data_IF_967168865986
#
_entry.id   IF_967168865986
#
_cell.length_a   1.000
_cell.length_b   1.000
_cell.length_c   1.000
_cell.angle_alpha   90.00
_cell.angle_beta   90.00
_cell.angle_gamma   90.00
#
_symmetry.space_group_name_H-M   'P 1'
#
loop_
_entity.id
_entity.type
_entity.pdbx_description
1 polymer ?
#
# COMPACT_ATOMS: atom_id res chain seq x y z
N UNK A 1 36.61 50.01 -2.35
CA UNK A 1 37.14 48.80 -1.44
C UNK A 1 36.15 47.66 -1.46
N UNK A 2 36.11 46.59 -2.50
CA UNK A 2 35.24 45.63 -2.61
C UNK A 2 35.46 44.20 -1.59
N UNK A 3 34.92 44.23 -0.32
CA UNK A 3 34.96 43.43 0.59
C UNK A 3 34.34 41.77 -0.19
N UNK A 4 34.68 40.97 -0.47
CA UNK A 4 33.94 39.55 -1.25
C UNK A 4 33.97 38.79 0.20
N UNK A 5 32.33 38.60 0.20
CA UNK A 5 31.67 37.81 1.12
C UNK A 5 32.01 36.71 0.82
N UNK A 6 32.77 35.50 1.14
CA UNK A 6 32.97 34.07 0.88
C UNK A 6 31.46 32.99 1.05
N UNK A 7 31.34 32.76 0.66
CA UNK A 7 29.66 31.85 0.41
C UNK A 7 30.22 30.91 1.86
N UNK A 8 29.53 30.73 2.82
CA UNK A 8 29.57 29.52 3.65
C UNK A 8 28.81 28.23 3.30
N UNK A 9 30.19 27.63 2.81
CA UNK A 9 29.74 26.39 2.44
C UNK A 9 29.08 25.21 3.59
N UNK A 10 27.98 24.96 3.97
CA UNK A 10 27.68 24.25 4.56
C UNK A 10 27.80 22.92 4.70
N UNK A 11 28.88 22.94 5.58
CA UNK A 11 29.38 21.18 5.97
C UNK A 11 28.05 20.15 6.00
N UNK A 12 27.89 19.34 4.81
CA UNK A 12 27.05 18.43 5.02
C UNK A 12 27.98 17.71 6.14
N UNK A 13 27.39 17.68 7.44
CA UNK A 13 28.00 16.37 7.96
C UNK A 13 27.50 15.31 7.59
N UNK A 14 28.82 14.31 7.02
CA UNK A 14 28.37 13.15 6.56
C UNK A 14 27.48 12.28 7.70
N UNK A 15 26.12 11.98 7.53
CA UNK A 15 25.41 11.54 8.36
C UNK A 15 25.82 9.78 8.30
N UNK A 16 25.59 9.46 9.49
CA UNK A 16 26.47 8.07 9.62
C UNK A 16 25.27 7.24 9.41
N UNK A 17 25.68 6.50 8.02
CA UNK A 17 24.47 5.74 7.41
C UNK A 17 24.73 4.08 8.41
N UNK A 18 23.99 3.63 8.80
CA UNK A 18 24.16 2.38 9.11
C UNK A 18 22.93 1.45 8.54
N UNK A 19 23.30 0.15 7.74
CA UNK A 19 22.83 -0.57 6.90
C UNK A 19 21.81 -1.57 7.96
N UNK A 20 20.64 -1.40 8.09
CA UNK A 20 19.66 -2.13 8.69
C UNK A 20 18.76 -2.94 8.01
N UNK A 21 19.09 -3.09 6.85
CA UNK A 21 18.20 -4.45 6.11
C UNK A 21 18.48 -5.08 4.52
N UNK A 22 18.13 -5.37 3.80
CA UNK A 22 17.85 -5.25 2.29
C UNK A 22 16.45 -5.72 2.26
N UNK A 23 15.87 -4.94 1.17
CA UNK A 23 14.88 -5.17 0.57
C UNK A 23 14.73 -6.10 -0.09
N UNK A 24 13.87 -7.44 0.13
CA UNK A 24 13.72 -8.85 -0.50
C UNK A 24 12.23 -8.49 -1.46
N UNK A 25 11.37 -8.44 -1.06
CA UNK A 25 10.49 -7.92 -2.00
C UNK A 25 9.66 -6.81 -2.01
N UNK A 26 9.00 -6.43 -3.63
CA UNK A 26 8.17 -5.23 -3.72
C UNK A 26 7.33 -5.53 -4.35
N UNK A 27 6.19 -4.65 -3.92
CA UNK A 27 4.81 -5.63 -4.26
C UNK A 27 3.98 -4.02 -4.75
N UNK A 28 3.40 -3.81 -5.55
CA UNK A 28 2.37 -3.23 -6.12
C UNK A 28 0.98 -3.88 -5.75
N UNK A 29 -0.30 -2.53 -5.73
CA UNK A 29 -1.39 -3.81 -5.44
C UNK A 29 -2.69 -2.78 -6.34
N UNK A 30 -2.74 -2.96 -7.74
CA UNK A 30 -3.05 -1.94 -8.76
C UNK A 30 -4.45 -1.56 -8.30
N UNK A 31 -5.16 -2.67 -8.28
CA UNK A 31 -6.64 -2.73 -7.50
C UNK A 31 -7.09 -2.93 -6.04
N UNK A 32 -7.56 -2.08 -5.68
CA UNK A 32 -7.76 -2.07 -3.95
C UNK A 32 -8.15 -3.42 -3.47
N UNK A 33 -7.98 -3.79 -2.91
CA UNK A 33 -8.09 -5.38 -2.43
C UNK A 33 -7.51 -6.50 -3.17
N UNK A 34 -7.57 -6.57 -4.26
CA UNK A 34 -7.27 -7.54 -5.31
C UNK A 34 -5.57 -7.97 -4.69
N UNK A 35 -5.22 -8.89 -6.16
CA UNK A 35 -3.90 -9.33 -6.05
C UNK A 35 -3.28 -8.18 -5.67
N UNK A 36 -2.03 -8.63 -5.27
CA UNK A 36 -0.72 -7.84 -5.31
C UNK A 36 0.13 -8.76 -6.47
N UNK A 37 1.24 -7.72 -7.32
CA UNK A 37 1.86 -8.03 -8.49
C UNK A 37 3.23 -7.64 -7.55
N UNK A 38 3.71 -8.65 -7.83
CA UNK A 38 5.48 -9.22 -7.46
C UNK A 38 6.22 -7.99 -8.35
N UNK A 39 6.90 -7.39 -8.07
CA UNK A 39 7.76 -6.10 -9.08
C UNK A 39 9.69 -6.53 -8.53
N UNK A 40 10.37 -6.65 -9.56
CA UNK A 40 12.10 -6.05 -8.91
C UNK A 40 12.39 -4.66 -8.87
N UNK A 41 11.27 -3.42 -9.22
CA UNK A 41 11.90 -2.83 -9.17
C UNK A 41 10.78 -2.19 -9.44
N UNK A 42 10.96 -0.50 -8.84
CA UNK A 42 9.31 0.38 -8.59
C UNK A 42 10.30 1.58 -8.75
N UNK A 43 9.77 2.59 -9.05
CA UNK A 43 9.59 4.24 -8.67
C UNK A 43 8.88 4.42 -7.43
N UNK A 44 9.61 5.12 -6.86
CA UNK A 44 8.58 5.81 -5.61
C UNK A 44 8.21 6.98 -5.87
N UNK A 45 6.82 6.85 -5.60
CA UNK A 45 5.92 8.45 -5.89
C UNK A 45 5.38 8.92 -4.89
N UNK A 46 4.87 10.56 -4.80
CA UNK A 46 4.39 10.58 -3.55
C UNK A 46 3.21 9.85 -3.04
N UNK A 47 2.47 9.33 -4.22
CA UNK A 47 1.39 8.14 -4.21
C UNK A 47 1.35 7.17 -3.66
N UNK A 48 2.75 6.66 -3.69
CA UNK A 48 2.98 5.46 -3.43
C UNK A 48 3.70 4.70 -4.98
N UNK A 49 4.36 2.94 -5.04
CA UNK A 49 5.12 2.56 -5.90
C UNK A 49 4.21 2.55 -7.17
N UNK A 50 5.63 2.95 -8.21
CA UNK A 50 4.83 2.64 -9.68
C UNK A 50 5.87 1.78 -10.23
N UNK A 51 5.40 1.08 -11.48
CA UNK A 51 6.07 0.48 -12.45
C UNK A 51 5.54 0.21 -14.01
N UNK A 52 5.88 0.99 -14.62
CA UNK A 52 5.15 1.63 -15.76
C UNK A 52 4.14 2.29 -15.82
N UNK A 53 3.02 1.35 -16.11
CA UNK A 53 1.76 2.21 -15.46
C UNK A 53 0.98 1.69 -14.50
N UNK A 54 1.48 0.28 -13.93
CA UNK A 54 0.85 0.22 -12.55
C UNK A 54 1.31 0.69 -11.33
N UNK A 55 0.22 1.91 -10.54
CA UNK A 55 0.40 2.18 -9.48
C UNK A 55 -0.60 1.75 -8.51
N UNK A 56 0.28 2.29 -7.05
CA UNK A 56 -0.41 1.39 -6.17
C UNK A 56 -1.12 1.79 -5.54
N UNK A 57 -2.78 1.12 -5.71
CA UNK A 57 -4.16 1.29 -5.63
C UNK A 57 -4.76 2.53 -6.39
N UNK A 58 -4.58 2.54 -7.70
CA UNK A 58 -5.43 3.33 -8.99
C UNK A 58 -6.35 3.07 -9.36
N UNK A 59 -6.59 1.81 -9.14
CA UNK A 59 -8.61 1.24 -9.25
C UNK A 59 -8.94 0.64 -8.30
N UNK A 60 -10.23 0.83 -8.03
CA UNK A 60 -11.18 0.82 -7.43
C UNK A 60 -12.23 0.27 -7.70
N UNK A 61 -12.77 -1.09 -7.16
CA UNK A 61 -14.16 -1.69 -7.13
C UNK A 61 -15.32 -0.78 -6.35
N UNK A 62 -16.44 0.23 -6.85
CA UNK A 62 -17.38 0.85 -6.45
C UNK A 62 -18.72 0.10 -6.49
N UNK A 63 -19.93 0.09 -5.53
CA UNK A 63 -21.14 -0.06 -5.64
C UNK A 63 -21.93 0.95 -6.32
N UNK A 64 -23.16 0.76 -6.23
CA UNK A 64 -24.26 1.49 -7.87
C UNK A 64 -24.32 3.18 -6.49
N UNK A 65 -24.05 3.18 -5.24
CA UNK A 65 -23.99 4.01 -4.83
C UNK A 65 -22.62 5.08 -4.65
N UNK A 66 -21.42 4.15 -5.40
CA UNK A 66 -19.96 4.77 -5.59
C UNK A 66 -19.58 4.94 -4.17
N UNK A 67 -19.92 3.86 -3.41
CA UNK A 67 -18.99 3.53 -1.83
C UNK A 67 -17.87 2.12 -2.67
N UNK A 68 -16.60 2.50 -1.52
CA UNK A 68 -15.30 1.32 -2.10
C UNK A 68 -16.35 -0.13 -1.50
N UNK A 69 -15.91 -0.83 -2.27
CA UNK A 69 -16.11 -2.54 -2.18
C UNK A 69 -14.66 -2.91 -1.51
N UNK A 70 -13.91 -3.22 -0.66
CA UNK A 70 -13.34 -4.19 0.00
C UNK A 70 -13.41 -5.68 -0.34
N UNK A 71 -12.04 -5.97 -0.11
CA UNK A 71 -12.17 -7.63 0.96
C UNK A 71 -12.71 -7.60 1.87
N UNK A 72 -13.07 -6.72 2.81
CA UNK A 72 -14.26 -7.06 4.12
C UNK A 72 -15.48 -7.08 3.62
N UNK A 73 -15.80 -6.56 2.65
CA UNK A 73 -17.33 -7.17 1.99
C UNK A 73 -17.48 -8.55 0.62
N UNK A 74 -16.10 -8.34 0.40
CA UNK A 74 -16.21 -9.12 -1.11
C UNK A 74 -14.52 -9.82 -0.88
N UNK A 75 -14.57 -11.19 0.16
CA UNK A 75 -13.25 -11.38 0.24
C UNK A 75 -12.68 -11.76 -0.66
N UNK A 76 -13.24 -12.49 -1.56
CA UNK A 76 -13.33 -12.86 -3.23
C UNK A 76 -12.32 -11.76 -4.19
N UNK A 77 -12.47 -10.87 -3.97
CA UNK A 77 -11.34 -9.57 -4.68
C UNK A 77 -10.28 -10.26 -4.70
N UNK A 78 -9.34 -10.67 -3.91
CA UNK A 78 -7.88 -10.98 -3.34
C UNK A 78 -7.69 -12.26 -4.21
N UNK A 79 -8.80 -12.96 -4.94
CA UNK A 79 -8.23 -13.57 -5.97
C UNK A 79 -8.35 -12.93 -7.36
N UNK A 80 -8.65 -12.20 -7.70
CA UNK A 80 -8.57 -10.87 -9.03
C UNK A 80 -6.97 -10.51 -8.72
N UNK A 81 -6.64 -11.19 -10.10
CA UNK A 81 -5.26 -10.94 -10.17
C UNK A 81 -4.89 -10.10 -11.25
N UNK A 82 -4.49 -8.68 -11.05
CA UNK A 82 -4.29 -7.70 -12.36
C UNK A 82 -3.03 -7.97 -12.64
N UNK A 83 -2.78 -8.02 -13.90
CA UNK A 83 -1.71 -7.81 -14.47
C UNK A 83 -1.13 -6.81 -15.97
N UNK A 84 0.11 -6.73 -16.41
CA UNK A 84 -0.24 -5.56 -17.12
C UNK A 84 1.36 -6.05 -18.25
N UNK A 85 1.07 -5.31 -19.18
CA UNK A 85 1.44 -5.33 -20.47
C UNK A 85 1.39 -4.52 -21.32
N UNK A 86 2.65 -3.71 -21.88
CA UNK A 86 2.64 -2.63 -22.45
C UNK A 86 1.25 -1.80 -21.79
N UNK A 87 0.07 -1.37 -22.98
CA UNK A 87 -1.01 -0.44 -22.51
C UNK A 87 -1.94 -1.32 -22.03
N UNK A 88 -1.97 -1.89 -22.00
CA UNK A 88 -3.22 -3.36 -21.54
C UNK A 88 -3.26 -3.50 -20.24
N UNK A 89 -4.18 -3.50 -19.56
CA UNK A 89 -4.37 -4.24 -18.12
C UNK A 89 -5.08 -5.22 -18.10
N UNK A 90 -4.56 -6.61 -17.71
CA UNK A 90 -5.07 -8.20 -18.11
C UNK A 90 -5.49 -7.94 -15.90
N UNK A 91 -7.10 -8.44 -16.38
CA UNK A 91 -7.67 -9.21 -14.90
C UNK A 91 -7.88 -10.48 -15.04
N UNK A 92 -7.19 -11.22 -14.49
CA UNK A 92 -7.52 -12.63 -14.11
C UNK A 92 -8.21 -13.58 -13.04
N UNK A 93 -9.18 -13.75 -13.33
CA UNK A 93 -9.37 -14.99 -12.08
C UNK A 93 -9.81 -16.45 -12.47
N UNK A 94 -9.83 -17.44 -11.65
CA UNK A 94 -9.86 -18.60 -11.95
C UNK A 94 -11.24 -18.91 -12.46
N UNK A 95 -11.40 -20.21 -13.41
CA UNK A 95 -11.96 -20.43 -14.17
C UNK A 95 -13.36 -19.27 -14.70
N UNK A 96 -12.54 -17.59 -14.92
CA UNK A 96 -13.32 -16.94 -15.85
C UNK A 96 -12.31 -16.86 -17.14
N UNK A 97 -12.78 -16.15 -17.98
CA UNK A 97 -11.98 -15.61 -19.24
C UNK A 97 -11.33 -14.28 -18.64
N UNK A 98 -10.28 -14.31 -19.07
CA UNK A 98 -9.27 -12.85 -18.98
C UNK A 98 -10.07 -12.03 -19.36
N UNK A 99 -10.27 -10.82 -18.55
CA UNK A 99 -10.68 -9.23 -19.43
C UNK A 99 -9.15 -8.22 -19.50
N UNK A 100 -9.29 -8.01 -20.56
CA UNK A 100 -7.96 -7.08 -20.99
C UNK A 100 -9.04 -6.14 -21.55
N UNK A 101 -8.40 -4.77 -20.85
CA UNK A 101 -8.72 -3.27 -20.65
C UNK A 101 -7.50 -2.27 -21.31
N UNK A 102 -7.77 -1.34 -21.95
CA UNK A 102 -7.20 -0.33 -22.05
C UNK A 102 -6.47 0.14 -20.58
N UNK A 103 -5.33 0.23 -20.45
CA UNK A 103 -4.73 1.34 -18.70
C UNK A 103 -5.67 2.78 -19.32
N UNK A 104 -5.84 3.35 -19.76
CA UNK A 104 -6.22 4.78 -20.15
C UNK A 104 -7.54 4.20 -20.26
N UNK A 105 -8.32 4.61 -19.97
CA UNK A 105 -10.07 4.15 -20.34
C UNK A 105 -10.46 5.44 -21.49
N UNK A 106 -11.47 5.14 -22.25
CA UNK A 106 -12.01 6.03 -23.18
C UNK A 106 -12.21 7.66 -21.94
N UNK A 107 -11.99 8.67 -22.53
CA UNK A 107 -12.26 9.82 -21.94
C UNK A 107 -13.74 10.00 -21.97
N UNK A 108 -14.47 9.58 -22.93
CA UNK A 108 -16.36 8.99 -23.16
C UNK A 108 -16.69 9.07 -21.85
N UNK A 109 -15.82 8.06 -20.85
CA UNK A 109 -16.42 7.05 -20.02
C UNK A 109 -16.97 8.10 -18.67
N UNK A 110 -17.75 7.77 -18.17
CA UNK A 110 -18.42 8.78 -16.74
C UNK A 110 -16.99 8.74 -16.14
N UNK A 111 -17.23 9.68 -15.04
CA UNK A 111 -15.80 9.80 -13.95
C UNK A 111 -17.34 9.83 -13.00
N UNK A 112 -17.10 9.14 -11.98
CA UNK A 112 -17.77 8.88 -10.68
C UNK A 112 -17.34 9.51 -9.60
N UNK A 113 -18.09 10.27 -8.83
CA UNK A 113 -17.72 10.66 -7.11
C UNK A 113 -17.84 9.31 -6.40
N UNK A 114 -16.92 8.98 -5.97
CA UNK A 114 -16.57 7.71 -5.13
C UNK A 114 -16.10 8.30 -3.71
N UNK A 115 -16.43 7.27 -2.52
CA UNK A 115 -16.19 7.62 -1.48
C UNK A 115 -15.53 6.30 -0.67
N UNK A 116 -13.98 6.73 -0.67
CA UNK A 116 -13.32 5.89 0.02
C UNK A 116 -12.86 6.60 1.41
N UNK A 117 -12.97 5.28 2.53
CA UNK A 117 -12.44 5.77 4.24
C UNK A 117 -13.23 7.04 4.51
N UNK A 118 -14.31 7.46 3.90
CA UNK A 118 -15.25 8.92 4.19
C UNK A 118 -15.67 9.52 2.94
N UNK A 119 -14.07 9.99 3.09
CA UNK A 119 -13.82 11.06 2.14
C UNK A 119 -14.27 10.57 0.59
N UNK A 120 -14.41 11.90 -0.13
CA UNK A 120 -14.84 11.52 -1.47
C UNK A 120 -13.49 11.90 -2.59
N UNK A 121 -13.60 11.35 -3.57
CA UNK A 121 -12.59 10.93 -4.75
C UNK A 121 -13.27 10.24 -5.96
N UNK A 122 -12.81 11.00 -6.87
CA UNK A 122 -13.19 10.40 -8.18
C UNK A 122 -12.59 9.50 -9.06
N UNK A 123 -13.25 8.59 -9.60
CA UNK A 123 -12.76 7.79 -10.88
C UNK A 123 -13.23 7.60 -11.96
N UNK A 124 -12.33 7.49 -13.08
CA UNK A 124 -13.18 7.37 -14.55
C UNK A 124 -13.32 5.81 -14.87
N UNK A 125 -14.86 5.42 -15.15
CA UNK A 125 -15.24 4.24 -15.14
C UNK A 125 -14.15 3.54 -16.63
N UNK A 126 -14.52 2.19 -16.44
CA UNK A 126 -13.44 1.30 -16.41
C UNK A 126 -14.61 0.99 -17.91
N UNK A 127 -15.18 1.12 -18.20
CA UNK A 127 -16.51 0.31 -19.32
C UNK A 127 -16.79 -0.73 -18.42
N UNK A 128 -17.83 -1.28 -19.65
CA UNK A 128 -18.99 -2.01 -19.28
C UNK A 128 -18.66 -3.42 -19.46
N UNK A 129 -17.77 -3.54 -19.84
CA UNK A 129 -17.16 -5.15 -19.74
C UNK A 129 -16.33 -5.80 -18.73
N UNK A 130 -15.46 -4.34 -17.60
CA UNK A 130 -15.12 -4.36 -16.59
C UNK A 130 -16.39 -4.46 -15.31
N UNK A 131 -17.28 -3.85 -15.69
CA UNK A 131 -18.28 -4.14 -14.69
C UNK A 131 -19.05 -5.58 -14.68
N UNK A 132 -19.52 -5.59 -15.73
CA UNK A 132 -19.97 -7.54 -16.29
C UNK A 132 -18.99 -8.12 -15.62
N UNK A 133 -17.74 -8.08 -15.87
CA UNK A 133 -16.56 -8.89 -15.57
C UNK A 133 -16.28 -9.40 -13.70
N UNK A 134 -16.36 -8.17 -13.10
CA UNK A 134 -15.94 -8.13 -11.61
C UNK A 134 -17.56 -8.59 -11.50
N UNK A 135 -18.45 -8.40 -11.43
CA UNK A 135 -20.05 -8.92 -10.57
C UNK A 135 -20.27 -10.20 -11.10
N UNK A 136 -19.56 -10.86 -12.17
CA UNK A 136 -19.88 -12.09 -12.86
C UNK A 136 -18.93 -12.88 -11.79
N UNK A 137 -17.66 -12.34 -11.55
CA UNK A 137 -17.38 -13.52 -10.85
C UNK A 137 -17.10 -13.88 -9.71
N UNK A 138 -17.63 -12.27 -8.79
CA UNK A 138 -18.14 -12.01 -7.53
C UNK A 138 -19.45 -12.87 -7.10
N UNK A 139 -20.84 -13.21 -8.39
CA UNK A 139 -21.88 -13.28 -8.43
C UNK A 139 -22.67 -12.67 -7.55
N UNK A 140 -22.57 -11.15 -7.58
CA UNK A 140 -23.00 -10.26 -6.70
C UNK A 140 -24.21 -9.14 -7.20
N UNK A 141 -24.32 -7.89 -6.56
CA UNK A 141 -24.88 -6.90 -7.31
C UNK A 141 -24.20 -6.20 -8.34
N UNK A 142 -24.50 -5.33 -8.85
CA UNK A 142 -23.58 -4.32 -9.85
C UNK A 142 -22.59 -3.76 -9.09
N UNK A 143 -21.41 -3.87 -9.64
CA UNK A 143 -20.19 -3.14 -9.49
C UNK A 143 -19.72 -2.61 -10.56
N UNK A 144 -18.97 -1.60 -10.36
CA UNK A 144 -17.90 -1.20 -11.38
C UNK A 144 -16.47 -0.66 -11.18
N UNK A 145 -15.53 -0.89 -12.31
CA UNK A 145 -14.49 -0.75 -11.75
C UNK A 145 -14.23 0.80 -12.22
N UNK A 146 -13.25 1.37 -11.02
CA UNK A 146 -12.85 2.83 -11.65
C UNK A 146 -11.24 2.83 -11.48
N UNK A 147 -10.97 3.77 -12.58
CA UNK A 147 -9.04 4.17 -12.36
C UNK A 147 -9.18 5.58 -12.20
N UNK A 148 -8.03 5.81 -10.94
CA UNK A 148 -7.93 7.12 -10.88
C UNK A 148 -7.01 8.11 -11.64
N UNK A 149 -7.10 9.14 -11.98
CA UNK A 149 -6.28 10.10 -13.41
C UNK A 149 -5.44 11.28 -12.61
N UNK A 150 -4.43 11.26 -13.08
CA UNK A 150 -3.71 12.13 -12.62
C UNK A 150 -4.06 13.47 -12.25
N UNK A 151 -4.75 14.22 -13.43
CA UNK A 151 -5.86 15.37 -13.09
C UNK A 151 -6.44 15.46 -12.03
N UNK A 152 -7.32 14.38 -11.46
CA UNK A 152 -7.96 13.88 -10.53
C UNK A 152 -7.60 14.76 -9.17
N UNK A 153 -8.38 15.31 -8.09
CA UNK A 153 -7.50 15.59 -6.99
C UNK A 153 -7.63 14.23 -6.16
N UNK A 154 -6.55 13.91 -5.36
CA UNK A 154 -6.29 12.99 -4.50
C UNK A 154 -6.83 12.85 -2.90
N UNK A 155 -6.68 12.16 -2.38
CA UNK A 155 -7.17 11.86 -0.80
C UNK A 155 -6.16 12.28 -0.03
N UNK A 156 -6.56 13.13 0.86
CA UNK A 156 -5.25 13.72 1.88
C UNK A 156 -4.97 12.77 3.13
N UNK A 157 -4.10 11.88 3.11
CA UNK A 157 -3.85 11.66 4.28
C UNK A 157 -4.22 12.05 5.52
N UNK A 158 -3.54 13.66 5.81
CA UNK A 158 -3.55 14.12 7.04
C UNK A 158 -5.45 14.35 7.63
N UNK A 159 -6.35 14.07 6.83
CA UNK A 159 -7.69 13.98 6.67
C UNK A 159 -8.22 12.60 7.48
N UNK A 160 -7.32 12.00 7.01
CA UNK A 160 -7.48 10.42 7.85
C UNK A 160 -6.82 10.30 8.98
N UNK A 161 -5.47 10.35 9.33
CA UNK A 161 -5.05 10.30 10.24
C UNK A 161 -3.87 11.59 10.47
N UNK A 162 -4.27 12.18 11.61
CA UNK A 162 -3.70 13.52 11.82
C UNK A 162 -2.26 13.30 11.84
N UNK A 163 -1.36 12.49 12.11
CA UNK A 163 0.04 12.25 11.91
C UNK A 163 0.82 12.25 10.45
N UNK A 164 -0.28 12.24 9.22
CA UNK A 164 0.29 12.44 7.80
C UNK A 164 0.77 14.11 7.91
N UNK A 165 1.28 14.51 7.48
CA UNK A 165 1.65 15.94 6.78
C UNK A 165 0.06 16.07 5.94
N UNK A 166 0.29 17.78 5.74
CA UNK A 166 -1.11 18.71 4.96
C UNK A 166 -0.60 18.07 3.73
N UNK A 167 0.08 18.16 3.45
CA UNK A 167 0.70 17.49 1.65
C UNK A 167 0.55 15.91 1.63
N UNK A 168 0.90 15.25 2.12
CA UNK A 168 0.78 13.82 1.82
C UNK A 168 -0.67 13.27 1.74
N UNK A 169 -0.81 12.27 0.44
CA UNK A 169 -1.73 12.06 -0.40
C UNK A 169 -1.26 10.53 -0.88
N UNK A 170 -3.02 9.86 -0.81
CA UNK A 170 -3.00 8.55 -1.76
C UNK A 170 -4.21 8.71 -2.68
N UNK A 171 -4.26 7.92 -3.09
CA UNK A 171 -5.61 7.42 -4.27
C UNK A 171 -6.12 6.66 -3.84
N UNK A 172 -6.39 5.81 -3.74
CA UNK A 172 -7.69 4.34 -3.05
C UNK A 172 -6.90 3.78 -1.98
N UNK A 173 -5.10 3.76 -1.84
CA UNK A 173 -5.05 3.22 -0.08
C UNK A 173 -5.62 3.91 0.37
N UNK A 174 -5.81 3.12 2.07
CA UNK A 174 -6.10 3.15 3.07
C UNK A 174 -5.77 4.68 3.93
N UNK A 175 -4.67 4.96 4.25
CA UNK A 175 -4.61 5.90 4.89
C UNK A 175 -2.67 6.55 3.70
N UNK A 176 -1.65 5.66 3.93
CA UNK A 176 -0.30 5.59 3.39
C UNK A 176 -0.02 5.50 2.09
N UNK A 177 0.92 6.27 1.43
CA UNK A 177 1.21 5.80 -0.01
C UNK A 177 2.37 4.55 0.85
N UNK A 178 2.74 4.23 1.59
CA UNK A 178 3.88 2.91 1.53
C UNK A 178 3.60 2.16 2.85
N UNK A 179 3.42 0.71 2.74
CA UNK A 179 3.46 -0.07 4.25
C UNK A 179 4.66 -0.84 4.09
N UNK A 180 5.60 -0.76 4.76
CA UNK A 180 6.80 -1.44 5.37
C UNK A 180 6.42 -2.94 6.28
N UNK A 181 7.05 -3.49 5.96
CA UNK A 181 7.34 -4.47 6.70
C UNK A 181 8.52 -5.46 6.85
N UNK A 182 8.80 -6.23 7.86
CA UNK A 182 10.09 -7.00 7.94
C UNK A 182 9.64 -8.44 7.68
N UNK A 183 10.62 -9.34 6.74
CA UNK A 183 10.25 -10.56 7.39
C UNK A 183 10.12 -11.17 8.56
N UNK A 184 11.69 -10.74 9.48
CA UNK A 184 11.36 -10.96 10.34
C UNK A 184 10.06 -10.99 11.65
N UNK A 185 9.48 -9.91 11.75
CA UNK A 185 8.56 -9.40 11.69
C UNK A 185 7.10 -11.09 11.23
N UNK A 186 7.12 -11.03 10.33
CA UNK A 186 6.50 -12.57 9.61
C UNK A 186 6.66 -13.73 9.97
N UNK A 187 8.04 -13.97 10.40
CA UNK A 187 8.61 -15.28 10.96
C UNK A 187 7.44 -15.25 12.20
N UNK A 188 8.00 -14.04 13.06
CA UNK A 188 7.57 -14.09 14.44
C UNK A 188 6.41 -14.47 14.82
N UNK A 189 5.27 -13.55 14.49
CA UNK A 189 4.25 -14.02 14.26
C UNK A 189 3.63 -15.20 13.93
N UNK A 190 4.68 -15.97 12.78
CA UNK A 190 4.22 -17.21 12.04
C UNK A 190 4.54 -18.04 13.12
N UNK A 191 5.47 -17.95 14.03
CA UNK A 191 5.99 -18.86 15.15
C UNK A 191 4.86 -19.08 15.97
N UNK A 192 4.08 -17.98 16.59
CA UNK A 192 2.46 -18.30 17.38
C UNK A 192 1.20 -18.72 16.45
N UNK A 193 1.25 -18.87 14.87
CA UNK A 193 0.38 -19.24 14.68
C UNK A 193 0.12 -21.07 14.53
N UNK A 194 -1.07 -21.72 14.11
CA UNK A 194 -1.16 -22.66 14.39
C UNK A 194 -1.32 -23.05 12.45
N UNK A 195 -2.11 -21.79 11.69
CA UNK A 195 -1.97 -21.70 10.27
C UNK A 195 -1.11 -20.69 10.11
N UNK A 196 -0.06 -20.88 9.13
CA UNK A 196 0.62 -19.57 9.08
C UNK A 196 0.11 -19.41 8.14
N UNK A 197 0.50 -17.54 7.85
CA UNK A 197 0.77 -16.54 6.84
C UNK A 197 1.60 -15.81 6.16
N UNK A 198 1.04 -15.54 4.97
CA UNK A 198 2.29 -15.06 4.33
C UNK A 198 2.27 -13.46 4.49
N UNK A 199 2.57 -12.83 3.38
CA UNK A 199 2.99 -11.38 3.77
C UNK A 199 1.97 -10.16 3.00
N UNK A 200 1.00 -11.47 2.21
CA UNK A 200 -0.23 -10.86 1.57
C UNK A 200 -0.92 -10.99 1.79
N UNK A 201 -0.82 -11.45 3.12
CA UNK A 201 -2.48 -11.22 4.49
C UNK A 201 -2.25 -9.85 4.87
N UNK A 202 -1.14 -9.07 4.88
CA UNK A 202 -0.78 -7.59 5.28
C UNK A 202 -0.55 -6.35 4.02
N UNK A 203 -0.58 -6.99 3.18
CA UNK A 203 -0.66 -6.31 1.76
C UNK A 203 0.75 -5.42 2.07
N UNK A 204 1.83 -5.16 2.74
CA UNK A 204 3.21 -4.70 2.26
C UNK A 204 3.53 -3.86 0.58
N UNK A 205 3.89 -2.55 0.73
CA UNK A 205 4.67 -2.23 -0.79
C UNK A 205 6.12 -3.29 -0.89
N UNK A 206 6.92 -3.42 0.76
CA UNK A 206 8.23 -3.21 0.83
C UNK A 206 8.38 -3.89 1.67
N UNK A 207 9.02 -4.99 1.43
CA UNK A 207 9.70 -6.14 2.78
C UNK A 207 11.02 -5.92 2.67
N UNK A 208 11.41 -6.18 4.00
CA UNK A 208 12.96 -5.92 4.25
C UNK A 208 13.00 -7.56 4.95
N UNK A 209 14.22 -7.61 4.68
CA UNK A 209 14.74 -8.87 5.50
C UNK A 209 16.34 -8.30 6.10
N UNK A 210 17.16 -9.20 6.69
CA UNK A 210 18.10 -9.06 7.59
C UNK A 210 18.12 -8.18 8.88
N UNK A 211 17.19 -8.00 9.52
CA UNK A 211 16.36 -7.16 10.54
C UNK A 211 16.14 -8.12 11.58
N UNK A 212 16.32 -7.77 12.84
CA UNK A 212 15.47 -8.53 14.36
C UNK A 212 13.75 -8.03 13.89
N UNK A 213 13.17 -9.07 14.13
CA UNK A 213 11.81 -8.86 14.90
C UNK A 213 11.35 -7.76 15.16
N UNK A 214 10.48 -6.70 14.37
CA UNK A 214 9.80 -5.79 14.91
C UNK A 214 10.81 -4.16 14.70
N UNK A 215 11.89 -4.72 13.98
CA UNK A 215 13.14 -3.47 14.07
C UNK A 215 12.26 -2.26 13.28
N UNK A 216 11.60 -2.63 12.10
CA UNK A 216 10.54 -1.44 11.71
C UNK A 216 10.14 -0.48 12.53
N UNK A 217 9.60 -0.76 13.73
CA UNK A 217 8.66 0.04 14.09
C UNK A 217 10.10 1.18 14.86
N UNK A 218 10.98 1.07 14.86
CA UNK A 218 12.25 1.98 15.41
C UNK A 218 12.50 2.57 13.96
N UNK A 219 12.35 2.41 12.72
CA UNK A 219 13.12 3.19 11.66
C UNK A 219 12.43 4.81 11.30
N UNK A 220 12.83 5.28 11.98
CA UNK A 220 12.22 7.03 11.64
C UNK A 220 12.31 7.68 10.16
N UNK A 221 13.52 7.30 9.63
CA UNK A 221 13.82 7.52 8.89
C UNK A 221 14.77 7.14 7.52
N UNK A 222 14.60 6.49 6.85
CA UNK A 222 15.15 5.48 5.31
C UNK A 222 16.04 5.96 4.50
N UNK A 223 16.90 4.95 3.76
CA UNK A 223 17.16 5.76 2.50
C UNK A 223 17.70 4.45 1.83
N UNK A 224 17.10 4.26 0.95
CA UNK A 224 16.85 2.72 0.23
C UNK A 224 17.25 3.22 -1.63
N UNK A 225 18.48 2.84 -2.01
CA UNK A 225 18.94 3.91 -3.27
C UNK A 225 18.89 5.16 -3.26
N UNK A 226 18.49 6.20 -4.15
CA UNK A 226 18.67 7.67 -3.87
C UNK A 226 17.06 8.00 -2.87
N UNK A 227 16.46 6.97 -2.62
CA UNK A 227 15.28 7.21 -2.06
C UNK A 227 14.72 7.94 -0.62
N UNK A 228 14.63 8.14 0.07
CA UNK A 228 14.51 8.40 1.08
C UNK A 228 12.94 8.62 1.40
N UNK A 229 12.89 8.21 2.86
CA UNK A 229 11.39 7.96 3.09
C UNK A 229 11.32 8.49 4.85
N UNK A 230 10.05 8.91 5.38
CA UNK A 230 10.11 8.88 6.66
C UNK A 230 8.64 8.33 7.32
N UNK A 231 8.47 7.37 8.22
CA UNK A 231 7.82 6.59 8.88
C UNK A 231 7.02 7.74 9.80
N UNK A 232 5.64 7.24 9.77
CA UNK A 232 4.71 8.41 10.26
C UNK A 232 4.04 7.78 11.58
N UNK A 233 3.21 6.51 11.53
CA UNK A 233 2.80 5.41 12.34
C UNK A 233 2.74 3.87 11.79
N UNK A 234 2.24 2.98 13.02
CA UNK A 234 1.92 1.84 12.45
C UNK A 234 1.05 2.04 12.05
N UNK A 235 0.85 0.59 11.19
CA UNK A 235 0.15 -0.13 10.40
C UNK A 235 -1.30 -0.65 11.77
N UNK A 236 -2.34 -0.42 12.10
CA UNK A 236 -3.13 -0.81 12.20
C UNK A 236 -3.92 -2.10 11.59
N UNK A 237 -4.09 -3.16 12.03
CA UNK A 237 -4.70 -4.28 11.59
C UNK A 237 -6.26 -4.35 11.51
N UNK A 238 -6.64 -4.77 10.76
CA UNK A 238 -8.60 -4.85 10.38
C UNK A 238 -8.67 -6.49 9.92
N UNK A 239 -9.96 -7.06 9.84
CA UNK A 239 -10.39 -7.88 9.43
C UNK A 239 -9.67 -8.21 7.92
N UNK A 240 -9.31 -7.81 7.36
CA UNK A 240 -9.09 -8.07 5.81
C UNK A 240 -7.52 -9.35 5.95
N UNK A 241 -6.90 -8.72 7.03
CA UNK A 241 -5.96 -9.63 7.60
C UNK A 241 -6.24 -11.20 7.65
N UNK A 242 -7.16 -11.73 8.11
CA UNK A 242 -8.20 -13.08 8.16
C UNK A 242 -8.47 -13.54 6.96
N UNK A 243 -8.91 -12.68 5.53
CA UNK A 243 -8.69 -13.19 4.44
C UNK A 243 -7.75 -13.71 4.23
N UNK A 244 -7.70 -15.22 3.50
CA UNK A 244 -6.46 -16.27 2.70
C UNK A 244 -6.48 -15.60 1.46
N UNK A 245 -4.94 -14.94 1.05
CA UNK A 245 -5.31 -14.83 -0.24
C UNK A 245 -5.25 -15.73 -1.43
N UNK A 246 -5.23 -16.72 -1.28
CA UNK A 246 -5.19 -18.11 -2.43
C UNK A 246 -6.59 -18.83 -2.40
N UNK A 247 -7.57 -18.42 -1.50
CA UNK A 247 -8.86 -19.15 -1.37
C UNK A 247 -9.88 -17.74 -1.60
N UNK A 248 -9.09 -17.21 -0.94
CA UNK A 248 -10.43 -15.77 -0.81
C UNK A 248 -11.30 -15.72 0.44
N UNK A 249 -11.03 -16.94 1.34
CA UNK A 249 -11.93 -17.34 2.57
C UNK A 249 -11.62 -16.40 3.65
N UNK A 250 -12.61 -15.74 3.99
CA UNK A 250 -12.55 -15.52 5.48
C UNK A 250 -12.49 -15.78 6.79
N UNK A 251 -11.16 -15.98 7.37
CA UNK A 251 -11.33 -17.00 8.77
C UNK A 251 -11.94 -15.72 9.37
N UNK A 252 -12.39 -16.20 10.93
CA UNK A 252 -13.25 -15.89 11.62
C UNK A 252 -12.35 -15.05 12.68
N UNK A 253 -11.14 -15.18 12.65
CA UNK A 253 -10.34 -14.08 14.12
C UNK A 253 -8.37 -13.97 13.64
N UNK A 254 -8.01 -15.62 13.23
CA UNK A 254 -6.26 -15.40 12.77
C UNK A 254 -6.56 -15.00 11.40
N UNK A 255 -5.14 -14.31 11.19
CA UNK A 255 -4.11 -13.85 12.18
C UNK A 255 -4.40 -12.43 13.53
N UNK A 256 -5.25 -12.03 13.53
CA UNK A 256 -6.02 -11.03 14.20
C UNK A 256 -5.83 -11.18 15.52
N UNK A 257 -6.42 -11.97 16.29
CA UNK A 257 -6.91 -12.72 17.51
C UNK A 257 -5.40 -12.68 18.19
N UNK A 258 -4.50 -13.56 17.08
CA UNK A 258 -2.88 -13.76 18.01
C UNK A 258 -2.42 -12.38 17.77
N UNK A 259 -2.70 -11.53 16.67
CA UNK A 259 -2.37 -9.97 16.87
C UNK A 259 -1.92 -8.98 18.02
N UNK A 260 -3.70 -9.23 18.70
CA UNK A 260 -3.78 -9.08 19.83
C UNK A 260 -3.59 -8.85 21.25
N UNK A 261 -3.10 -10.44 21.04
CA UNK A 261 -2.13 -10.85 22.48
C UNK A 261 -1.41 -10.26 22.76
N UNK A 262 -0.50 -9.30 21.59
CA UNK A 262 1.30 -9.21 21.75
C UNK A 262 1.37 -7.88 21.40
N UNK A 263 0.41 -7.53 20.51
CA UNK A 263 0.67 -6.80 19.53
C UNK A 263 -0.31 -5.02 19.68
N UNK A 264 -0.66 -5.15 20.57
CA UNK A 264 -1.11 -4.01 21.10
C UNK A 264 -0.29 -2.54 21.70
N UNK A 265 -1.17 -1.68 21.09
CA UNK A 265 -0.40 -0.53 21.52
C UNK A 265 0.00 0.00 23.30
N UNK A 266 1.05 0.68 23.64
CA UNK A 266 1.12 1.04 25.11
C UNK A 266 -0.75 1.64 25.27
N UNK A 267 -0.77 1.82 26.17
CA UNK A 267 -2.07 2.69 26.77
C UNK A 267 -1.97 4.15 26.77
N UNK A 268 -1.01 4.81 26.58
CA UNK A 268 -0.25 5.82 26.71
C UNK A 268 -0.83 6.68 24.63
N UNK A 269 -0.29 5.72 23.96
CA UNK A 269 -1.11 5.67 22.69
C UNK A 269 -2.42 5.08 22.29
N UNK A 270 -3.50 4.76 23.38
CA UNK A 270 -5.06 4.08 22.56
C UNK A 270 -5.59 5.37 22.07
N UNK A 271 -5.39 6.51 22.48
CA UNK A 271 -5.86 7.43 21.42
C UNK A 271 -6.13 7.38 20.24
N UNK A 272 -4.63 7.39 19.57
CA UNK A 272 -4.12 7.09 18.43
C UNK A 272 -4.20 5.75 17.53
N UNK A 273 -4.21 5.04 18.60
CA UNK A 273 -4.70 3.21 17.66
C UNK A 273 -5.67 2.07 18.37
N UNK A 274 -5.95 2.97 19.11
CA UNK A 274 -7.70 1.95 20.08
C UNK A 274 -6.77 1.04 20.31
N UNK A 275 -8.16 -0.07 20.08
CA UNK A 275 -7.48 -1.70 20.42
C UNK A 275 -7.42 -2.57 19.09
N UNK A 276 -7.05 -1.86 18.65
CA UNK A 276 -6.49 -2.76 17.23
C UNK A 276 -4.64 -2.95 17.30
N UNK A 277 -4.05 -4.33 16.66
CA UNK A 277 -2.86 -4.24 17.03
C UNK A 277 -2.27 -3.89 16.01
N UNK A 278 -0.63 -3.81 15.81
CA UNK A 278 -0.17 -3.23 14.79
C UNK A 278 1.13 -4.25 14.20
N UNK A 279 0.96 -3.91 13.01
CA UNK A 279 1.33 -5.08 12.21
C UNK A 279 2.02 -4.45 10.74
N UNK A 280 3.25 -3.68 10.84
CA UNK A 280 4.04 -3.30 9.79
C UNK A 280 4.12 -1.89 10.04
N UNK A 281 4.50 -0.26 9.47
CA UNK A 281 4.71 0.83 9.75
C UNK A 281 4.36 1.40 7.92
N UNK A 282 3.58 2.65 8.40
CA UNK A 282 3.38 3.29 7.24
C UNK A 282 4.00 4.66 7.24
N UNK A 283 4.91 4.58 5.93
CA UNK A 283 5.77 5.24 5.52
C UNK A 283 5.64 6.40 4.61
N UNK A 284 6.04 7.67 4.32
CA UNK A 284 5.88 8.82 3.41
C UNK A 284 7.08 9.38 2.68
N UNK A 285 6.97 9.83 1.65
CA UNK A 285 8.53 10.13 0.77
C UNK A 285 8.55 11.41 1.15
N UNK A 286 10.14 11.75 1.36
CA UNK A 286 10.77 12.49 1.50
C UNK A 286 11.62 13.07 -0.13
N UNK A 287 12.01 12.40 -0.34
CA UNK A 287 12.76 12.25 -1.86
C UNK A 287 12.36 11.53 -2.12
N UNK A 288 11.78 11.28 -4.09
CA UNK A 288 11.72 10.16 -4.93
C UNK A 288 12.88 9.54 -5.23
N UNK A 289 12.45 8.29 -5.66
CA UNK A 289 14.08 7.51 -6.54
C UNK A 289 13.13 6.39 -6.87
N UNK A 290 13.97 5.31 -7.43
CA UNK A 290 14.03 4.09 -8.03
C UNK A 290 14.65 2.92 -6.99
N UNK A 291 13.88 1.70 -6.30
CA UNK A 291 14.37 1.00 -5.57
C UNK A 291 14.04 -0.23 -6.23
N UNK A 292 14.85 -1.52 -5.61
CA UNK A 292 15.02 -2.60 -6.29
C UNK A 292 15.27 -3.77 -5.26
N UNK A 293 14.41 -5.06 -5.66
CA UNK A 293 14.86 -5.84 -5.09
C UNK A 293 16.38 -6.23 -4.13
N UNK A 294 17.24 -6.23 -3.56
CA UNK A 294 18.09 -6.41 -3.22
C UNK A 294 19.03 -5.35 -3.07
N UNK A 295 18.29 -4.05 -2.95
CA UNK A 295 19.20 -2.96 -2.64
C UNK A 295 19.10 -2.60 -1.10
N UNK A 296 20.30 -2.04 -0.24
CA UNK A 296 20.37 -1.92 1.33
C UNK A 296 19.58 -1.28 1.66
N UNK A 297 19.37 -1.57 2.65
CA UNK A 297 18.20 -0.23 3.45
C UNK A 297 19.12 0.66 4.37
N UNK A 298 19.26 1.70 4.78
CA UNK A 298 20.27 2.48 5.23
C UNK A 298 19.07 3.05 6.60
N UNK A 299 19.46 3.16 7.75
CA UNK A 299 18.59 4.01 8.54
C UNK A 299 19.50 5.73 8.94
N UNK A 300 18.68 5.97 8.53
CA UNK A 300 18.89 7.72 8.78
C UNK A 300 19.35 8.78 10.02
N UNK A 301 20.42 8.60 10.62
CA UNK A 301 20.91 8.98 12.49
C UNK A 301 20.04 9.75 12.56
N UNK A 302 19.55 9.92 13.46
CA UNK A 302 18.80 11.30 14.47
C UNK A 302 20.25 11.62 14.93
N UNK A 303 20.16 13.14 14.71
CA UNK A 303 21.22 14.11 15.34
C UNK A 303 20.74 13.81 16.96
#
# INVERSE_FOLDING_TARGET
AWSRARPRRRRRQRRRLQQVGTVSQLWIYPVKSCKGVPVSEAECTALGLRRGHLRDRFWLVINKEGNMVTARQEPRLVLISPTCEGDTLTLSAAYTEDLQLPIKAPTTNAVHNCRVQGLQIQGRDCGEAAAQWITSFLKTQPYRLVHFEPHMSPRNSHQIEHLFRPTDQVAYSDASPFLILSEASLADLNSRLEKKVKAANFRPNIIISGCDAYAEDSWDELLIGDMEMKRVMACYRCVLTTVDPDTGIMSRKEPLETLRSYRLCDPSEEKLYGKSPFFGQYFVLENPGTIQVGDPVYLLGQE
#
